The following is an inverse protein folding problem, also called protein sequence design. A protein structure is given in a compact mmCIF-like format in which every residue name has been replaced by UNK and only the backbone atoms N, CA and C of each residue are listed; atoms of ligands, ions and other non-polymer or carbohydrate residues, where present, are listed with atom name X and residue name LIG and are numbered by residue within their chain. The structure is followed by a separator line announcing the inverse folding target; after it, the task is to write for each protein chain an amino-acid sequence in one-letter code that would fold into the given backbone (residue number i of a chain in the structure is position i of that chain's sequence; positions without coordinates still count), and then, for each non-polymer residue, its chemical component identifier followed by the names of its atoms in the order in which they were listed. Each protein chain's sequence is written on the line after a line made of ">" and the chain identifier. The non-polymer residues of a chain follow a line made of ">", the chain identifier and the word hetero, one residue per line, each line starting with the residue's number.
data_IF_087364695498
#
_entry.id   IF_087364695498
#
_cell.length_a   1.000
_cell.length_b   1.000
_cell.length_c   1.000
_cell.angle_alpha   90.00
_cell.angle_beta   90.00
_cell.angle_gamma   90.00
#
_symmetry.space_group_name_H-M   'P 1'
#
loop_
_entity.id
_entity.type
_entity.pdbx_description
1 polymer ?
#
# COMPACT_ATOMS: atom_id res chain seq x y z
N UNK A 1 12.78 -21.55 4.24
CA UNK A 1 12.34 -21.17 5.68
C UNK A 1 10.66 -21.11 5.47
N UNK A 2 10.20 -21.05 6.66
CA UNK A 2 8.72 -21.22 6.78
C UNK A 2 8.22 -20.13 6.46
N UNK A 3 6.64 -19.03 6.24
CA UNK A 3 6.51 -17.87 6.41
C UNK A 3 6.43 -17.26 7.57
N UNK A 4 6.76 -17.95 8.76
CA UNK A 4 6.64 -17.55 10.14
C UNK A 4 8.22 -16.78 10.56
N UNK A 5 9.26 -17.99 9.67
CA UNK A 5 11.10 -17.88 9.54
C UNK A 5 11.13 -15.97 8.90
N UNK A 6 10.33 -16.22 7.68
CA UNK A 6 10.89 -15.04 6.81
C UNK A 6 9.90 -13.85 7.34
N UNK A 7 8.78 -13.97 8.29
CA UNK A 7 8.26 -12.53 8.82
C UNK A 7 9.43 -12.25 9.92
N UNK A 8 9.62 -13.32 10.99
CA UNK A 8 10.61 -12.84 11.96
C UNK A 8 12.29 -12.08 11.14
N UNK A 9 12.68 -12.78 10.39
CA UNK A 9 13.88 -11.98 9.50
C UNK A 9 13.64 -10.91 8.89
N UNK A 10 12.12 -10.21 8.19
CA UNK A 10 12.15 -9.34 7.66
C UNK A 10 12.01 -7.79 8.75
N UNK A 11 11.17 -8.71 10.12
CA UNK A 11 10.92 -7.61 11.12
C UNK A 11 12.50 -7.32 11.77
N UNK A 12 13.75 -8.45 12.44
CA UNK A 12 14.38 -7.81 12.37
C UNK A 12 15.44 -7.20 11.40
N UNK A 13 15.13 -6.72 10.06
CA UNK A 13 15.99 -6.05 9.31
C UNK A 13 14.98 -4.78 9.39
N UNK A 14 13.42 -4.58 9.62
CA UNK A 14 13.54 -3.28 9.26
C UNK A 14 13.71 -2.66 10.94
N UNK A 15 13.57 -3.56 12.02
CA UNK A 15 13.98 -2.81 13.09
C UNK A 15 15.37 -2.76 13.28
N UNK A 16 16.77 -3.14 12.43
CA UNK A 16 17.46 -2.51 12.54
C UNK A 16 18.01 -1.53 11.54
N UNK A 17 16.71 -1.75 10.18
CA UNK A 17 17.46 -0.60 9.18
C UNK A 17 16.74 0.71 9.81
N UNK A 18 15.38 0.97 11.16
CA UNK A 18 15.02 2.02 11.65
C UNK A 18 15.87 2.20 12.97
N UNK A 19 16.59 1.64 13.08
CA UNK A 19 17.68 2.15 14.34
C UNK A 19 18.81 3.01 13.89
N UNK A 20 19.14 2.46 12.67
CA UNK A 20 20.34 2.89 11.86
C UNK A 20 19.77 3.96 11.44
N UNK A 21 18.80 4.50 11.41
CA UNK A 21 18.62 6.18 11.01
C UNK A 21 17.35 7.00 11.86
N UNK A 22 18.17 6.47 13.42
CA UNK A 22 17.67 6.93 14.10
C UNK A 22 15.81 7.70 14.67
N UNK A 23 14.98 5.86 13.85
CA UNK A 23 13.75 6.04 14.08
C UNK A 23 13.40 4.89 14.96
N UNK A 24 11.72 5.40 15.62
CA UNK A 24 11.19 3.90 15.97
C UNK A 24 10.84 3.13 15.27
N UNK A 25 11.35 1.36 15.73
CA UNK A 25 10.41 0.45 14.55
C UNK A 25 9.04 0.39 14.50
N UNK A 26 8.29 0.50 15.23
CA UNK A 26 6.82 0.86 15.77
C UNK A 26 6.67 1.42 15.11
N UNK A 27 6.49 2.77 14.66
CA UNK A 27 5.95 3.57 13.60
C UNK A 27 6.08 3.09 12.04
N UNK A 28 6.79 1.29 11.85
CA UNK A 28 6.90 1.03 10.57
C UNK A 28 6.05 0.02 10.24
N UNK A 29 5.14 -0.11 9.50
CA UNK A 29 4.35 -1.29 9.21
C UNK A 29 4.52 -2.28 8.46
N UNK A 30 4.50 -3.70 8.42
CA UNK A 30 4.67 -4.48 7.58
C UNK A 30 3.28 -4.99 6.93
N UNK A 31 3.08 -4.71 5.72
CA UNK A 31 2.12 -5.15 4.86
C UNK A 31 2.65 -6.41 3.68
N UNK A 32 1.73 -7.29 4.20
CA UNK A 32 2.25 -8.68 3.89
C UNK A 32 1.47 -8.37 2.29
N UNK A 33 2.00 -8.37 0.97
CA UNK A 33 1.72 -8.39 -0.41
C UNK A 33 0.94 -9.86 -0.86
N UNK A 34 -0.21 -10.57 -0.59
CA UNK A 34 -1.18 -11.96 -0.66
C UNK A 34 -1.21 -12.38 -1.84
N UNK A 35 -0.78 -11.10 -2.59
CA UNK A 35 -1.21 -11.73 -4.47
C UNK A 35 -0.91 -13.09 -4.78
N UNK A 36 -1.50 -13.80 -5.75
CA UNK A 36 -0.84 -15.38 -5.62
C UNK A 36 -1.00 -16.90 -4.67
N UNK A 37 -1.21 -16.05 -3.22
CA UNK A 37 -1.16 -17.03 -1.96
C UNK A 37 -2.65 -17.86 -1.89
N UNK A 38 -2.68 -18.40 -1.24
CA UNK A 38 -3.67 -19.09 -1.29
C UNK A 38 -4.20 -18.19 0.98
N UNK A 39 -5.64 -18.42 0.68
CA UNK A 39 -6.23 -18.32 2.57
C UNK A 39 -5.86 -18.81 3.70
N UNK A 40 -4.60 -19.94 3.46
CA UNK A 40 -4.11 -20.76 4.30
C UNK A 40 -2.62 -20.08 4.45
N UNK A 41 -1.57 -19.97 3.39
CA UNK A 41 -0.52 -18.92 3.66
C UNK A 41 -0.61 -17.58 4.20
N UNK A 42 -2.25 -16.98 3.52
CA UNK A 42 -2.21 -15.80 4.14
C UNK A 42 -2.54 -15.67 5.56
N UNK A 43 -3.16 -16.41 6.72
CA UNK A 43 -3.41 -17.02 7.79
C UNK A 43 -2.72 -16.96 8.73
N UNK A 44 -1.52 -17.91 8.08
CA UNK A 44 0.06 -17.95 8.62
C UNK A 44 0.47 -17.22 8.90
N UNK A 45 0.55 -16.08 7.68
CA UNK A 45 1.54 -14.47 7.62
C UNK A 45 0.79 -13.87 8.85
N UNK A 46 -0.76 -13.80 8.93
CA UNK A 46 -1.23 -13.02 9.67
C UNK A 46 -0.81 -13.50 11.30
N UNK A 47 -0.80 -14.72 11.96
CA UNK A 47 -0.35 -15.35 12.51
C UNK A 47 0.98 -15.03 13.04
N UNK A 48 1.82 -14.93 12.14
CA UNK A 48 3.54 -14.41 12.43
C UNK A 48 3.30 -13.05 12.35
N UNK A 49 2.51 -11.86 12.53
CA UNK A 49 2.40 -11.11 13.07
C UNK A 49 2.81 -9.71 12.22
N UNK A 50 2.18 -9.94 11.21
CA UNK A 50 2.12 -8.93 9.62
C UNK A 50 1.23 -7.93 10.12
N UNK A 51 1.47 -6.40 9.76
CA UNK A 51 0.35 -5.12 10.18
C UNK A 51 -0.81 -5.58 9.55
N UNK A 52 -0.93 -5.63 8.09
CA UNK A 52 -1.84 -5.76 7.26
C UNK A 52 -1.63 -6.60 6.17
N UNK A 53 -2.40 -7.06 5.41
CA UNK A 53 -2.28 -7.55 4.58
C UNK A 53 -2.59 -6.86 2.96
N UNK A 54 -1.96 -7.13 1.67
CA UNK A 54 -1.99 -6.62 0.68
C UNK A 54 -2.71 -6.87 -0.34
N UNK A 55 -3.99 -6.50 -1.09
CA UNK A 55 -4.16 -7.57 -2.01
C UNK A 55 -4.06 -6.63 -3.59
N UNK A 56 -3.63 -7.53 -4.87
CA UNK A 56 -3.49 -6.87 -6.18
C UNK A 56 -4.90 -7.06 -6.54
N UNK A 57 -5.40 -7.78 -6.66
CA UNK A 57 -6.61 -8.41 -7.68
C UNK A 57 -7.92 -8.27 -7.11
N UNK A 58 -8.77 -7.74 -7.68
CA UNK A 58 -10.25 -7.94 -7.05
C UNK A 58 -10.89 -9.21 -7.21
N UNK A 59 -10.67 -10.29 -8.04
CA UNK A 59 -11.00 -11.22 -7.65
C UNK A 59 -10.37 -12.57 -6.37
N UNK A 60 -9.13 -11.96 -6.61
CA UNK A 60 -8.49 -12.94 -5.09
C UNK A 60 -9.12 -12.21 -3.85
N UNK A 61 -9.21 -10.75 -4.04
CA UNK A 61 -9.69 -10.21 -2.79
C UNK A 61 -10.93 -10.97 -2.55
N UNK A 62 -11.85 -10.80 -2.76
CA UNK A 62 -13.39 -11.10 -3.41
C UNK A 62 -13.47 -12.66 -2.58
N UNK A 63 -12.47 -13.49 -3.28
CA UNK A 63 -12.33 -14.94 -3.16
C UNK A 63 -12.31 -15.43 -1.74
N UNK A 64 -10.94 -14.30 -1.35
CA UNK A 64 -10.17 -14.49 0.18
C UNK A 64 -11.04 -14.06 1.06
N UNK A 65 -11.52 -13.20 0.96
CA UNK A 65 -12.58 -12.63 2.03
C UNK A 65 -14.11 -13.44 2.07
N UNK A 66 -14.15 -13.82 1.11
CA UNK A 66 -16.17 -15.05 1.52
C UNK A 66 -14.85 -16.61 2.47
N UNK A 67 -13.74 -17.27 2.04
CA UNK A 67 -13.31 -17.82 2.63
C UNK A 67 -12.88 -17.53 4.26
N UNK A 68 -13.14 -15.94 5.02
CA UNK A 68 -12.46 -15.53 5.91
C UNK A 68 -10.62 -15.38 6.30
N UNK A 69 -10.08 -15.38 5.71
CA UNK A 69 -8.74 -15.38 5.35
C UNK A 69 -8.08 -14.48 6.02
N UNK A 70 -8.74 -12.95 5.88
CA UNK A 70 -7.67 -12.12 6.46
C UNK A 70 -8.47 -11.68 7.99
N UNK A 71 -9.06 -13.03 8.85
CA UNK A 71 -9.52 -12.57 9.87
C UNK A 71 -8.07 -12.22 11.04
N UNK A 72 -8.34 -11.48 11.65
CA UNK A 72 -7.26 -10.73 12.60
C UNK A 72 -6.59 -9.84 12.06
N UNK A 73 -6.54 -9.38 10.70
CA UNK A 73 -5.71 -8.68 10.23
C UNK A 73 -6.63 -7.61 9.62
N UNK A 74 -6.01 -5.89 9.09
CA UNK A 74 -6.74 -4.69 8.54
C UNK A 74 -6.57 -5.43 7.09
N UNK A 75 -7.13 -5.49 5.80
CA UNK A 75 -6.74 -5.56 4.43
C UNK A 75 -6.65 -4.39 3.90
N UNK A 76 -5.49 -3.87 3.18
CA UNK A 76 -5.66 -3.06 1.76
C UNK A 76 -5.77 -3.66 0.44
N UNK A 77 -6.34 -2.72 -0.51
CA UNK A 77 -6.15 -2.66 -1.39
C UNK A 77 -4.69 -2.14 -2.55
N UNK A 78 -4.30 -2.31 -3.10
CA UNK A 78 -2.75 -2.48 -2.91
C UNK A 78 -2.20 -2.27 -4.98
N UNK A 79 -3.49 -2.89 -5.26
CA UNK A 79 -3.02 -3.18 -6.88
C UNK A 79 -4.11 -2.10 -7.61
N UNK A 80 -3.82 -1.85 -8.73
CA UNK A 80 -4.39 -0.91 -9.95
C UNK A 80 -5.89 -1.17 -9.63
N UNK A 81 -7.14 -0.21 -9.71
CA UNK A 81 -8.34 -0.36 -9.23
C UNK A 81 -8.69 0.35 -10.69
N UNK A 82 -9.25 -0.61 -11.21
CA UNK A 82 -10.73 0.03 -12.28
C UNK A 82 -11.52 0.40 -11.69
N UNK A 83 -12.08 1.40 -12.34
CA UNK A 83 -13.48 2.09 -11.98
C UNK A 83 -14.67 1.11 -11.90
N UNK A 84 -14.45 0.46 -12.57
CA UNK A 84 -15.77 -0.53 -12.86
C UNK A 84 -15.56 -1.62 -11.79
N UNK A 85 -14.62 -1.85 -10.93
CA UNK A 85 -14.47 -2.56 -9.93
C UNK A 85 -14.46 -2.11 -8.39
N UNK A 86 -14.80 -0.76 -8.43
CA UNK A 86 -14.56 -0.02 -7.42
C UNK A 86 -16.02 -0.67 -5.90
N UNK A 87 -17.49 -1.07 -6.44
CA UNK A 87 -18.18 -1.61 -6.05
C UNK A 87 -17.28 -2.68 -5.18
N UNK A 88 -16.39 -3.37 -5.70
CA UNK A 88 -16.61 -5.12 -5.12
C UNK A 88 -15.26 -4.38 -3.89
N UNK A 89 -14.75 -3.58 -4.09
CA UNK A 89 -13.39 -3.15 -3.04
C UNK A 89 -13.98 -2.03 -1.73
N UNK A 90 -14.28 -0.93 -2.11
CA UNK A 90 -15.45 -0.10 -1.07
C UNK A 90 -16.03 -0.62 0.15
N UNK A 91 -15.49 -0.63 0.72
CA UNK A 91 -16.12 -1.46 2.64
C UNK A 91 -15.91 -2.66 2.84
N UNK A 92 -15.14 -3.78 1.78
CA UNK A 92 -14.07 -5.00 2.19
C UNK A 92 -12.50 -4.90 2.64
N UNK A 93 -12.18 -3.25 2.52
CA UNK A 93 -10.86 -3.47 2.51
C UNK A 93 -10.93 -1.95 3.74
N UNK A 94 -9.79 -2.39 4.77
CA UNK A 94 -9.61 -1.01 5.33
C UNK A 94 -8.99 0.25 4.49
N UNK A 95 -8.12 -0.09 3.40
CA UNK A 95 -7.28 1.03 3.00
C UNK A 95 -6.88 1.07 1.52
N UNK A 96 -7.52 1.66 0.68
CA UNK A 96 -7.06 1.50 -0.82
C UNK A 96 -5.67 2.39 -0.96
N UNK A 97 -4.92 1.71 -1.24
CA UNK A 97 -3.60 2.39 -1.21
C UNK A 97 -3.27 3.19 -2.63
N UNK A 98 -3.96 2.56 -4.17
CA UNK A 98 -3.43 2.76 -5.66
C UNK A 98 -4.72 3.54 -5.80
N UNK A 99 -4.93 4.93 -5.12
CA UNK A 99 -5.55 5.84 -5.87
C UNK A 99 -5.23 6.79 -6.85
N UNK A 100 -5.60 6.46 -8.07
CA UNK A 100 -4.10 6.70 -9.30
C UNK A 100 -4.68 8.29 -9.90
N UNK A 101 -5.55 8.31 -9.57
CA UNK A 101 -6.32 9.38 -10.61
C UNK A 101 -8.21 10.19 -9.84
N UNK A 102 -8.39 11.48 -10.35
CA UNK A 102 -9.45 12.01 -9.76
C UNK A 102 -10.63 11.23 -10.25
N UNK A 103 -10.72 10.62 -11.51
CA UNK A 103 -11.57 10.16 -12.05
C UNK A 103 -12.04 8.73 -10.76
N UNK A 104 -10.70 8.20 -10.10
CA UNK A 104 -11.01 6.77 -9.62
C UNK A 104 -11.75 7.14 -7.99
N UNK A 105 -10.50 8.54 -7.72
CA UNK A 105 -11.49 8.86 -6.44
C UNK A 105 -13.06 9.54 -6.31
N UNK A 106 -13.43 9.78 -7.49
CA UNK A 106 -15.06 10.23 -7.60
C UNK A 106 -15.89 9.11 -7.31
N UNK A 107 -14.83 7.93 -8.45
CA UNK A 107 -15.74 6.52 -8.36
C UNK A 107 -16.03 5.91 -6.72
N UNK A 108 -14.93 5.61 -6.12
CA UNK A 108 -15.06 5.54 -4.55
C UNK A 108 -15.59 6.24 -3.66
N UNK A 109 -15.61 7.87 -3.83
CA UNK A 109 -16.46 8.51 -2.80
C UNK A 109 -17.76 8.40 -3.34
N UNK A 110 -18.34 8.00 -4.71
CA UNK A 110 -19.86 7.85 -4.76
C UNK A 110 -20.09 6.28 -4.45
N UNK A 111 -18.93 5.27 -4.01
CA UNK A 111 -19.53 3.97 -3.56
C UNK A 111 -19.64 4.30 -2.37
N UNK A 112 -18.51 5.17 -1.54
CA UNK A 112 -19.06 4.97 -0.07
C UNK A 112 -19.74 5.81 0.17
N UNK A 113 -20.38 6.69 -0.49
CA UNK A 113 -21.79 7.39 -0.39
C UNK A 113 -22.92 6.50 -0.16
N UNK A 114 -22.46 5.53 -1.37
CA UNK A 114 -23.96 4.63 -1.46
C UNK A 114 -24.59 3.89 -0.12
N UNK A 115 -22.73 3.94 0.32
CA UNK A 115 -22.71 2.46 1.49
C UNK A 115 -22.90 2.88 2.75
N UNK A 116 -23.15 4.61 2.70
CA UNK A 116 -23.12 5.31 4.31
C UNK A 116 -21.45 5.26 4.71
N UNK A 117 -20.71 5.09 4.40
CA UNK A 117 -19.91 5.01 4.88
C UNK A 117 -18.13 6.02 4.36
N UNK A 118 -17.18 6.05 5.30
CA UNK A 118 -16.24 6.58 5.08
C UNK A 118 -15.18 6.03 4.38
N UNK A 119 -14.41 5.61 3.40
CA UNK A 119 -13.17 4.72 3.02
C UNK A 119 -12.09 5.51 2.75
N UNK A 120 -11.49 4.71 3.68
CA UNK A 120 -9.78 5.57 3.88
C UNK A 120 -9.10 4.86 2.89
N UNK A 121 -8.14 6.15 2.20
CA UNK A 121 -7.11 5.57 0.50
C UNK A 121 -5.79 6.82 0.97
N UNK A 122 -5.39 6.28 -0.04
CA UNK A 122 -3.83 6.68 -0.35
C UNK A 122 -3.95 7.41 -1.88
N UNK A 123 -3.10 8.37 -1.96
CA UNK A 123 -3.24 9.60 -3.30
C UNK A 123 -2.00 8.26 -3.55
N UNK A 124 -1.75 7.37 -5.16
CA UNK A 124 -0.97 6.97 -5.82
C UNK A 124 0.38 7.89 -6.48
N UNK A 125 1.50 7.94 -6.28
CA UNK A 125 2.40 8.89 -7.08
C UNK A 125 3.09 7.96 -8.09
N UNK A 126 2.97 8.47 -9.27
CA UNK A 126 3.88 7.90 -10.29
C UNK A 126 5.69 8.85 -10.00
N UNK A 127 6.60 8.43 -9.22
CA UNK A 127 7.50 9.49 -8.77
C UNK A 127 8.73 9.06 -9.72
N UNK A 128 8.02 8.35 -10.21
CA UNK A 128 9.96 7.53 -11.91
C UNK A 128 9.17 8.82 -12.65
N UNK A 129 7.80 9.16 -13.29
CA UNK A 129 6.91 9.40 -14.14
C UNK A 129 7.56 8.84 -15.60
N UNK A 130 7.09 7.50 -15.09
CA UNK A 130 7.23 6.28 -16.53
C UNK A 130 5.75 6.35 -16.90
N UNK A 131 5.67 6.63 -18.01
CA UNK A 131 4.32 6.63 -18.83
C UNK A 131 3.54 5.68 -18.72
N UNK A 132 3.89 4.45 -18.66
CA UNK A 132 3.69 3.08 -18.51
C UNK A 132 3.00 2.69 -17.10
N UNK A 133 2.95 3.32 -15.94
CA UNK A 133 2.65 3.49 -14.60
C UNK A 133 1.44 4.55 -14.29
N UNK A 134 0.31 3.89 -13.68
CA UNK A 134 -0.69 4.36 -13.31
C UNK A 134 0.02 5.41 -11.90
N UNK A 135 -0.29 6.49 -11.46
CA UNK A 135 -0.59 7.66 -10.38
C UNK A 135 -0.32 8.63 -10.68
N UNK A 136 -0.89 9.80 -10.06
CA UNK A 136 -0.61 11.59 -9.52
C UNK A 136 0.77 11.47 -10.26
N UNK A 137 0.62 12.50 -11.14
CA UNK A 137 2.16 13.42 -11.41
C UNK A 137 2.13 14.15 -9.25
N UNK A 138 3.92 14.26 -9.29
CA UNK A 138 3.99 15.24 -8.49
C UNK A 138 3.17 16.17 -7.99
N UNK A 139 3.78 17.01 -9.35
CA UNK A 139 2.55 18.54 -8.97
C UNK A 139 1.01 18.35 -9.33
N UNK A 140 0.71 17.14 -9.47
CA UNK A 140 -0.81 16.93 -9.25
C UNK A 140 -1.22 16.89 -8.12
N UNK A 141 -0.70 16.08 -6.73
CA UNK A 141 -1.26 16.15 -6.07
C UNK A 141 -0.97 17.64 -5.07
N UNK A 142 -0.60 18.47 -4.94
CA UNK A 142 -1.47 19.76 -3.74
C UNK A 142 -2.74 20.53 -4.55
N UNK A 143 -2.53 20.79 -5.76
CA UNK A 143 -4.05 20.45 -6.52
C UNK A 143 -5.03 19.87 -6.31
N UNK A 144 -4.98 18.04 -5.92
CA UNK A 144 -5.95 17.57 -5.57
C UNK A 144 -6.19 17.55 -4.04
N UNK A 145 -5.04 17.74 -3.28
CA UNK A 145 -5.81 18.35 -1.43
C UNK A 145 -6.52 19.58 -1.93
N UNK A 146 -6.10 20.38 -2.24
CA UNK A 146 -7.37 21.47 -2.44
C UNK A 146 -8.78 21.19 -2.86
N UNK A 147 -8.99 20.34 -3.53
CA UNK A 147 -10.25 19.27 -4.11
C UNK A 147 -11.07 18.54 -3.03
N UNK A 148 -9.99 18.40 -2.09
CA UNK A 148 -10.49 16.74 -1.22
C UNK A 148 -11.61 17.08 -0.56
N UNK A 149 -12.01 18.53 -0.11
CA UNK A 149 -13.13 18.66 0.62
C UNK A 149 -14.62 18.65 0.01
N UNK A 150 -14.31 18.32 -1.80
CA UNK A 150 -15.35 17.85 -2.52
C UNK A 150 -15.97 16.29 -1.82
N UNK A 151 -15.00 15.96 -1.63
CA UNK A 151 -14.92 13.96 -1.47
C UNK A 151 -15.51 13.70 0.24
N UNK A 152 -16.08 13.87 0.62
CA UNK A 152 -16.96 13.77 1.83
C UNK A 152 -17.26 12.39 2.46
N UNK A 153 -16.93 11.21 1.62
CA UNK A 153 -16.77 9.58 2.10
C UNK A 153 -15.53 8.91 1.50
N UNK A 154 -14.22 10.01 1.22
CA UNK A 154 -13.17 9.48 1.78
C UNK A 154 -12.63 9.98 2.80
N UNK A 155 -11.36 9.59 3.29
CA UNK A 155 -10.83 10.42 4.18
C UNK A 155 -8.74 9.87 3.84
N UNK A 156 -7.95 10.70 3.10
CA UNK A 156 -6.83 10.44 3.06
C UNK A 156 -6.11 10.72 4.15
N UNK A 157 -5.08 9.06 3.90
CA UNK A 157 -4.29 9.04 4.80
C UNK A 157 -2.62 9.25 4.19
N UNK A 158 -2.66 9.55 3.67
CA UNK A 158 -1.52 9.64 3.09
C UNK A 158 -0.90 9.37 1.43
N UNK A 159 0.40 8.74 1.45
CA UNK A 159 0.51 8.54 -0.08
C UNK A 159 1.42 7.49 -0.85
N UNK A 160 1.51 6.75 -1.03
CA UNK A 160 1.76 5.76 -1.74
C UNK A 160 2.71 5.82 -3.26
N UNK A 161 3.56 4.89 -3.37
CA UNK A 161 4.33 4.73 -4.46
C UNK A 161 5.35 3.88 -4.50
N UNK A 162 4.97 3.40 -6.35
CA UNK A 162 5.68 2.00 -6.76
C UNK A 162 7.17 2.70 -7.55
N UNK A 163 8.49 3.05 -7.15
CA UNK A 163 9.38 3.66 -8.49
C UNK A 163 9.70 2.53 -9.00
N UNK A 164 10.78 2.91 -9.69
CA UNK A 164 10.92 2.14 -11.17
C UNK A 164 11.80 0.49 -10.47
N UNK A 165 12.17 -0.39 -11.23
CA UNK A 165 12.71 -1.43 -10.94
C UNK A 165 14.18 -1.26 -10.49
N UNK A 166 14.74 -1.14 -9.41
CA UNK A 166 16.14 -1.20 -8.73
C UNK A 166 16.61 -2.33 -9.52
N UNK A 167 18.03 -1.90 -9.94
CA UNK A 167 18.94 -3.19 -10.81
C UNK A 167 20.41 -3.12 -9.26
N UNK A 168 20.13 -2.12 -8.82
CA UNK A 168 21.30 -2.12 -7.42
C UNK A 168 20.75 -1.54 -6.46
N UNK A 169 21.56 -1.79 -5.07
CA UNK A 169 20.93 -1.14 -3.82
C UNK A 169 21.08 0.51 -3.53
N UNK A 170 20.02 1.17 -3.38
CA UNK A 170 20.33 2.71 -3.46
C UNK A 170 19.97 3.30 -4.56
N UNK A 171 19.63 2.71 -5.77
CA UNK A 171 18.91 3.37 -6.73
C UNK A 171 17.57 3.93 -6.92
N UNK A 172 16.69 3.62 -5.77
CA UNK A 172 15.46 4.07 -5.49
C UNK A 172 16.07 5.29 -4.36
N UNK A 173 17.11 5.66 -3.59
CA UNK A 173 16.93 6.65 -2.72
C UNK A 173 16.25 7.92 -3.25
N UNK A 174 16.82 8.45 -4.47
CA UNK A 174 16.23 9.68 -4.88
C UNK A 174 14.74 10.12 -5.01
N UNK A 175 14.26 8.57 -5.57
CA UNK A 175 12.41 8.44 -5.09
C UNK A 175 11.82 8.80 -4.21
N UNK A 176 12.80 7.89 -3.08
CA UNK A 176 12.31 7.46 -1.53
C UNK A 176 11.99 9.50 -0.99
N UNK A 177 13.79 9.46 -1.77
CA UNK A 177 13.48 11.31 -0.71
C UNK A 177 12.34 12.28 -1.19
N UNK A 178 12.62 12.00 -2.69
CA UNK A 178 11.36 12.91 -3.05
C UNK A 178 9.69 12.72 -2.59
N UNK A 179 9.60 11.13 -2.21
CA UNK A 179 8.25 10.82 -1.96
C UNK A 179 8.04 11.71 -0.06
N UNK A 180 9.04 11.20 0.51
CA UNK A 180 9.25 11.87 1.29
C UNK A 180 9.15 13.55 1.94
N UNK A 181 9.76 14.09 0.42
CA UNK A 181 9.70 15.46 0.78
C UNK A 181 8.48 15.90 1.02
N UNK A 182 7.58 15.37 -0.63
CA UNK A 182 6.61 15.46 -0.99
C UNK A 182 5.29 15.58 0.30
N UNK A 183 5.89 14.57 0.99
CA UNK A 183 5.07 14.05 2.41
C UNK A 183 5.05 15.28 3.61
N UNK A 184 6.29 15.43 3.31
CA UNK A 184 6.42 16.59 4.09
C UNK A 184 5.50 18.31 3.60
N UNK A 185 5.78 18.54 2.35
CA UNK A 185 5.14 19.81 1.89
C UNK A 185 3.71 19.40 1.86
N UNK A 186 2.87 18.57 1.76
CA UNK A 186 1.66 18.80 2.24
C UNK A 186 0.92 18.65 3.60
N UNK A 187 1.71 18.15 4.31
CA UNK A 187 1.40 18.25 5.57
C UNK A 187 0.43 19.67 6.36
N UNK A 188 0.93 20.61 5.73
CA UNK A 188 0.15 22.14 5.70
C UNK A 188 -1.21 22.27 5.50
N UNK A 189 -1.61 20.93 4.42
CA UNK A 189 -2.90 21.07 3.70
C UNK A 189 -3.84 20.19 4.50
N UNK A 190 -3.62 19.49 6.04
CA UNK A 190 -4.14 18.74 6.51
C UNK A 190 -5.44 19.72 7.06
N UNK A 191 -7.10 18.86 6.85
CA UNK A 191 -8.38 19.32 6.60
C UNK A 191 -8.68 17.88 8.51
N UNK A 192 -10.18 17.40 7.99
CA UNK A 192 -11.22 16.89 8.47
C UNK A 192 -10.73 15.22 7.61
N UNK A 193 -10.46 15.06 6.48
CA UNK A 193 -10.77 14.44 5.58
C UNK A 193 -9.39 13.67 5.01
N UNK A 194 -8.21 14.67 5.16
CA UNK A 194 -6.86 14.56 4.91
C UNK A 194 -6.05 14.85 6.15
N UNK A 195 -5.23 13.33 6.32
CA UNK A 195 -3.93 13.19 7.01
C UNK A 195 -2.99 12.70 6.01
N UNK A 196 -1.74 12.45 6.87
CA UNK A 196 -0.41 12.35 6.07
C UNK A 196 0.23 11.56 7.41
N UNK A 197 -0.69 10.84 6.94
CA UNK A 197 -0.04 9.74 8.27
C UNK A 197 1.22 8.33 7.87
N UNK A 198 0.76 7.93 6.55
CA UNK A 198 0.88 6.74 6.13
C UNK A 198 2.07 7.48 4.76
N UNK A 199 3.11 6.74 4.54
CA UNK A 199 4.03 7.27 4.07
C UNK A 199 4.55 5.20 3.10
N UNK A 200 3.34 4.69 2.31
CA UNK A 200 4.01 3.41 1.85
C UNK A 200 4.72 3.05 0.47
N UNK A 201 5.84 2.99 1.16
CA UNK A 201 6.85 2.92 0.16
C UNK A 201 7.59 1.44 0.58
N UNK A 202 8.84 1.41 -0.65
CA UNK A 202 9.73 0.13 -0.56
C UNK A 202 8.77 -1.07 -0.35
N UNK A 203 9.71 -2.08 -1.47
CA UNK A 203 9.32 -3.82 -1.38
C UNK A 203 10.32 -4.30 -1.16
N UNK A 204 10.44 -5.64 -1.11
CA UNK A 204 11.43 -6.91 -1.07
C UNK A 204 12.98 -6.54 -1.25
N UNK A 205 13.15 -5.59 -2.31
CA UNK A 205 14.69 -5.23 -2.86
C UNK A 205 14.70 -3.86 -2.38
N UNK A 206 13.68 -3.06 -1.73
CA UNK A 206 14.34 -1.80 -1.14
C UNK A 206 13.94 -1.38 -0.04
N UNK A 207 12.92 -1.91 1.02
CA UNK A 207 12.59 -1.42 1.74
C UNK A 207 13.42 -1.02 2.89
N UNK A 208 14.74 -1.45 3.35
CA UNK A 208 15.84 -0.77 3.96
C UNK A 208 16.10 0.72 3.80
N UNK A 209 15.97 0.97 2.51
CA UNK A 209 16.36 2.03 1.83
C UNK A 209 15.30 3.26 2.07
N UNK A 210 14.09 2.62 2.11
CA UNK A 210 12.64 3.36 1.94
C UNK A 210 12.26 3.64 3.73
N UNK A 211 12.59 2.85 4.78
CA UNK A 211 12.68 3.19 5.62
C UNK A 211 13.54 4.40 6.52
N UNK A 212 14.69 4.29 5.58
CA UNK A 212 15.99 5.18 5.85
C UNK A 212 15.37 6.76 5.13
N UNK A 213 14.55 6.54 4.22
CA UNK A 213 14.04 7.58 3.75
C UNK A 213 12.99 8.31 4.27
N UNK A 214 12.10 7.35 4.91
CA UNK A 214 10.98 7.71 6.50
C UNK A 214 9.34 6.89 5.95
N UNK A 215 9.62 5.96 5.27
CA UNK A 215 8.46 5.00 4.99
C UNK A 215 7.97 4.60 6.25
N UNK A 216 6.72 5.07 6.34
CA UNK A 216 6.20 4.44 7.42
C UNK A 216 4.91 3.03 7.16
N UNK A 217 5.39 2.67 6.08
CA UNK A 217 4.78 1.21 5.76
C UNK A 217 5.03 0.52 4.87
N UNK A 218 5.83 -0.57 4.46
CA UNK A 218 6.37 -1.57 3.54
C UNK A 218 5.76 -2.35 3.31
N UNK A 219 5.55 -3.07 1.63
CA UNK A 219 5.18 -3.96 1.21
C UNK A 219 6.12 -5.29 0.35
N UNK A 220 5.75 -6.22 1.56
CA UNK A 220 6.32 -6.97 1.01
C UNK A 220 5.98 -8.57 0.65
N UNK A 221 6.10 -9.03 -0.23
CA UNK A 221 6.11 -10.11 -1.21
C UNK A 221 6.24 -11.38 -0.94
N UNK A 222 7.45 -11.76 -2.02
CA UNK A 222 8.31 -12.59 -2.09
C UNK A 222 9.76 -12.66 -0.73
N UNK A 223 9.58 -11.76 -0.25
CA UNK A 223 10.53 -12.29 1.03
C UNK A 223 9.41 -13.01 2.21
N UNK A 224 7.90 -12.73 1.90
CA UNK A 224 7.58 -13.90 2.58
C UNK A 224 7.29 -15.12 2.81
N UNK A 225 7.01 -14.86 1.01
CA UNK A 225 5.89 -15.91 0.74
C UNK A 225 6.92 -17.09 -0.30
N UNK A 226 7.59 -16.47 -0.76
CA UNK A 226 8.85 -17.45 -1.67
C UNK A 226 8.79 -16.71 -3.14
N UNK A 227 9.54 -17.06 -4.01
CA UNK A 227 8.91 -16.91 -5.50
C UNK A 227 8.13 -17.49 -6.10
N UNK A 228 7.06 -16.85 -6.91
CA UNK A 228 6.00 -17.10 -7.49
C UNK A 228 5.62 -18.37 -8.54
N UNK A 229 4.84 -18.87 -7.88
CA UNK A 229 4.55 -20.69 -9.00
C UNK A 229 4.07 -20.17 -9.78
N UNK A 230 4.31 -19.38 -10.98
CA UNK A 230 3.29 -19.11 -12.39
C UNK A 230 2.77 -20.66 -12.93
N UNK A 231 3.19 -21.58 -12.93
CA UNK A 231 2.12 -23.40 -12.99
C UNK A 231 1.19 -22.95 -12.71
N UNK A 232 1.16 -22.47 -11.49
CA UNK A 232 -0.73 -22.48 -11.01
C UNK A 232 -1.70 -21.72 -11.61
N UNK A 233 -1.47 -20.46 -12.91
CA UNK A 233 -1.98 -20.12 -13.33
C UNK A 233 -2.52 -20.60 -14.36
N UNK A 234 -2.05 -21.55 -15.32
CA UNK A 234 -2.45 -21.89 -16.21
C UNK A 234 -3.69 -22.83 -16.55
N UNK A 235 -4.28 -23.54 -15.37
CA UNK A 235 -5.48 -23.99 -15.05
C UNK A 235 -6.41 -23.86 -14.52
N UNK A 236 -7.15 -22.35 -15.09
CA UNK A 236 -8.53 -21.93 -15.05
C UNK A 236 -8.92 -21.02 -16.26
#
# INVERSE_FOLDING_TARGET
>A
MSIAENIAQIRAEMEAAALACGRDPKEIKLCAATKMNDSGAVRQAIAAGVDCCGENRVQELTAKVAQNAYEGAPVHFIGHLQTNKVKQVVGKVDLIQSVDSERLLRAINTEAARQGIRQDILLEVNIGNEESKSGFRQEEILPMLEKMGEFANVCMKGLMAIPPISSFPGENLQYFQKMFQLSVDIREKINDNVSVDCLSMGMSADYADAIACGSTMIRVGTAIFGARDYSKLSSN
#
